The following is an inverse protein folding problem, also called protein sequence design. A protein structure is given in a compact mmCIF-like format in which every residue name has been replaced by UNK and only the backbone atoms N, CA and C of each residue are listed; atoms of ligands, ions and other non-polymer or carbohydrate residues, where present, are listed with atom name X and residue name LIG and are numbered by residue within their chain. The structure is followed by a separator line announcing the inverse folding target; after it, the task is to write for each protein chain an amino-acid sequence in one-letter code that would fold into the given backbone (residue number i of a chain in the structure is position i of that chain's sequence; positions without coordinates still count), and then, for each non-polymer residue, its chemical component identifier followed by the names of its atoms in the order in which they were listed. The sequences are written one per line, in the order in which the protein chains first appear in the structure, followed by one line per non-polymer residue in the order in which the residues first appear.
data_IF_210120326441
#
_entry.id   IF_210120326441
#
_cell.length_a   1.000
_cell.length_b   1.000
_cell.length_c   1.000
_cell.angle_alpha   90.00
_cell.angle_beta   90.00
_cell.angle_gamma   90.00
#
_symmetry.space_group_name_H-M   'P 1'
#
loop_
_entity.id
_entity.type
_entity.pdbx_description
1 polymer ?
#
# COMPACT_ATOMS: atom_id res chain seq x y z
N UNK A 1 20.72 -2.04 -17.92
CA UNK A 1 18.85 -2.68 -18.90
C UNK A 1 19.00 -4.22 -19.20
N UNK A 2 19.76 -4.66 -19.81
CA UNK A 2 19.59 -6.17 -20.47
C UNK A 2 19.54 -6.76 -19.30
N UNK A 3 20.59 -6.57 -17.80
CA UNK A 3 20.54 -7.66 -16.69
C UNK A 3 19.51 -7.61 -16.42
N UNK A 4 18.46 -6.40 -16.40
CA UNK A 4 17.06 -6.25 -15.80
C UNK A 4 16.25 -7.04 -16.34
N UNK A 5 16.25 -6.69 -17.38
CA UNK A 5 14.96 -7.24 -18.68
C UNK A 5 15.25 -8.87 -18.21
N UNK A 6 16.88 -9.87 -18.00
CA UNK A 6 17.13 -10.94 -18.35
C UNK A 6 16.50 -12.00 -17.09
N UNK A 7 16.72 -10.86 -15.96
CA UNK A 7 16.02 -10.84 -14.35
C UNK A 7 14.52 -10.85 -13.92
N UNK A 8 13.80 -9.98 -15.33
CA UNK A 8 12.67 -9.33 -14.81
C UNK A 8 12.66 -8.46 -13.55
N UNK A 9 13.66 -7.76 -13.02
CA UNK A 9 13.64 -6.96 -12.56
C UNK A 9 14.40 -7.39 -11.63
N UNK A 10 14.13 -8.31 -10.99
CA UNK A 10 14.70 -8.81 -9.42
C UNK A 10 16.17 -9.44 -9.55
N UNK A 11 16.18 -9.85 -8.19
CA UNK A 11 17.84 -11.02 -7.88
C UNK A 11 19.10 -10.14 -8.74
N UNK A 12 19.04 -8.25 -9.30
CA UNK A 12 19.91 -7.86 -9.70
C UNK A 12 21.55 -7.92 -8.78
N UNK A 13 22.42 -8.18 -9.25
CA UNK A 13 23.46 -8.78 -8.10
C UNK A 13 24.69 -7.64 -8.90
N UNK A 14 25.72 -7.28 -8.25
CA UNK A 14 27.35 -6.61 -9.24
C UNK A 14 27.08 -5.51 -9.71
N UNK A 15 25.43 -4.83 -9.83
CA UNK A 15 25.99 -3.91 -10.62
C UNK A 15 26.93 -2.64 -10.37
N UNK A 16 28.35 -2.65 -11.57
CA UNK A 16 29.06 -1.97 -11.28
C UNK A 16 29.07 -0.11 -11.77
N UNK A 17 28.40 0.28 -11.19
CA UNK A 17 28.10 2.20 -10.97
C UNK A 17 29.45 2.44 -11.32
N UNK A 18 29.81 3.27 -12.35
CA UNK A 18 30.50 4.31 -12.31
C UNK A 18 30.63 5.14 -11.38
N UNK A 19 31.51 5.68 -10.66
CA UNK A 19 30.69 6.73 -9.31
C UNK A 19 30.47 7.72 -9.75
N UNK A 20 30.87 8.67 -10.68
CA UNK A 20 30.33 9.90 -11.27
C UNK A 20 28.96 9.89 -11.50
N UNK A 21 28.27 8.47 -12.00
CA UNK A 21 26.65 8.34 -12.30
C UNK A 21 26.04 7.80 -11.37
N UNK A 22 25.76 8.23 -10.24
CA UNK A 22 24.66 7.86 -9.14
C UNK A 22 24.15 9.31 -9.29
N UNK A 23 22.73 9.25 -10.25
CA UNK A 23 21.68 10.05 -9.88
C UNK A 23 21.46 10.34 -11.40
N UNK A 24 22.05 9.75 -12.28
CA UNK A 24 22.16 10.09 -13.65
C UNK A 24 21.65 9.04 -14.45
N UNK A 25 22.49 7.95 -13.73
CA UNK A 25 21.54 6.38 -14.72
C UNK A 25 20.25 6.21 -13.56
N UNK A 26 19.25 6.13 -15.20
CA UNK A 26 17.95 6.29 -14.86
C UNK A 26 17.55 4.44 -14.51
N UNK A 27 18.52 3.32 -13.99
CA UNK A 27 18.58 2.28 -13.42
C UNK A 27 17.48 1.76 -11.89
N UNK A 28 17.56 0.32 -11.89
CA UNK A 28 17.55 0.24 -10.25
C UNK A 28 18.39 0.10 -9.74
N UNK A 29 18.36 1.02 -8.26
CA UNK A 29 19.16 0.54 -7.57
C UNK A 29 19.06 -0.76 -6.22
N UNK A 30 19.60 -1.87 -6.11
CA UNK A 30 20.20 -2.78 -5.63
C UNK A 30 20.11 -2.72 -4.10
N UNK A 31 19.65 -3.32 -3.27
CA UNK A 31 19.79 -2.87 -1.55
C UNK A 31 19.55 -4.25 -1.22
N UNK A 32 20.51 -5.07 -0.22
CA UNK A 32 20.63 -6.24 0.49
C UNK A 32 20.06 -6.07 1.56
N UNK A 33 18.30 -6.77 2.35
CA UNK A 33 18.04 -6.25 3.55
C UNK A 33 18.83 -7.18 4.79
N UNK A 34 19.49 -8.59 4.27
CA UNK A 34 20.62 -8.73 5.26
C UNK A 34 21.82 -8.40 5.98
N UNK A 35 22.38 -7.25 4.97
CA UNK A 35 23.70 -7.15 5.63
C UNK A 35 24.00 -5.41 5.75
N UNK A 36 22.66 -4.68 5.58
CA UNK A 36 22.65 -3.29 5.44
C UNK A 36 21.70 -2.75 5.87
N UNK A 37 21.79 -1.03 5.53
CA UNK A 37 20.85 -0.07 5.66
C UNK A 37 20.10 0.08 4.63
N UNK A 38 19.10 0.48 4.10
CA UNK A 38 17.89 -0.03 2.98
C UNK A 38 17.06 1.30 3.35
N UNK A 39 16.43 2.02 2.05
CA UNK A 39 15.01 2.86 2.73
C UNK A 39 14.23 2.74 2.95
N UNK A 40 13.34 3.10 3.64
CA UNK A 40 12.16 2.85 4.01
C UNK A 40 11.59 1.41 4.13
N UNK A 41 12.21 1.11 5.91
CA UNK A 41 12.26 -0.46 5.98
C UNK A 41 11.35 -0.91 6.54
N UNK A 42 10.25 -0.19 7.02
CA UNK A 42 8.94 -0.65 7.81
C UNK A 42 8.16 -0.68 6.06
N UNK A 43 8.33 0.35 4.94
CA UNK A 43 6.97 0.53 4.22
C UNK A 43 7.82 -0.79 3.09
N UNK A 44 8.92 -0.98 2.65
CA UNK A 44 8.96 -2.21 1.76
C UNK A 44 8.47 -3.33 2.58
N UNK A 45 8.69 -3.72 3.69
CA UNK A 45 8.29 -5.17 4.62
C UNK A 45 6.56 -4.83 4.26
N UNK A 46 5.55 -3.83 4.59
CA UNK A 46 4.61 -4.10 4.17
C UNK A 46 4.31 -3.99 2.42
N UNK A 47 4.94 -3.86 1.74
CA UNK A 47 4.83 -4.44 0.40
C UNK A 47 4.85 -5.63 0.16
N UNK A 48 6.09 -6.29 0.87
CA UNK A 48 6.21 -7.94 0.71
C UNK A 48 4.92 -8.45 0.92
N UNK A 49 4.27 -8.28 2.18
CA UNK A 49 3.62 -8.70 2.99
C UNK A 49 1.90 -8.42 1.89
N UNK A 50 2.12 -7.18 1.37
CA UNK A 50 0.93 -7.01 0.45
C UNK A 50 0.99 -7.97 -0.84
N UNK A 51 2.49 -8.31 -1.17
CA UNK A 51 2.51 -9.37 -2.33
C UNK A 51 2.09 -10.78 -1.87
N UNK A 52 2.39 -11.08 -0.41
CA UNK A 52 2.05 -12.85 0.06
C UNK A 52 0.55 -12.51 0.33
N UNK A 53 -0.09 -11.57 0.27
CA UNK A 53 -1.38 -11.17 0.38
C UNK A 53 -2.65 -11.47 -1.21
N UNK A 54 -2.01 -10.97 -1.78
CA UNK A 54 -2.13 -11.29 -3.29
C UNK A 54 -2.26 -12.30 -3.57
N UNK A 55 -1.21 -13.30 -3.81
CA UNK A 55 -0.41 -14.61 -3.94
C UNK A 55 -1.86 -15.47 -2.62
N UNK A 56 -1.88 -15.29 -1.60
CA UNK A 56 -2.69 -16.17 -1.07
C UNK A 56 -4.16 -16.00 -1.20
N UNK A 57 -4.65 -14.72 -1.22
CA UNK A 57 -6.01 -14.47 -2.09
C UNK A 57 -6.39 -15.54 -3.27
N UNK A 58 -5.17 -15.88 -4.55
CA UNK A 58 -5.42 -16.23 -5.59
C UNK A 58 -5.31 -17.54 -5.20
N UNK A 59 -4.35 -17.84 -4.73
CA UNK A 59 -4.09 -19.64 -4.52
C UNK A 59 -4.95 -20.39 -3.75
N UNK A 60 -5.64 -19.15 -2.64
CA UNK A 60 -5.98 -20.22 -1.29
C UNK A 60 -5.10 -20.31 -0.50
N UNK A 61 -3.63 -20.00 -0.83
CA UNK A 61 -2.63 -19.98 0.45
C UNK A 61 -2.90 -19.30 1.77
N UNK A 62 -1.62 -19.64 2.82
CA UNK A 62 -1.58 -18.64 4.30
C UNK A 62 0.07 -17.85 4.07
N UNK A 63 0.78 -18.61 3.27
CA UNK A 63 2.10 -17.66 3.55
C UNK A 63 2.31 -16.66 4.01
N UNK A 64 3.22 -16.67 5.62
CA UNK A 64 3.12 -15.57 6.19
C UNK A 64 4.79 -14.86 5.55
N UNK A 65 5.21 -13.84 5.99
CA UNK A 65 6.40 -12.93 5.62
C UNK A 65 7.64 -13.64 6.83
N UNK A 66 8.31 -14.41 6.27
CA UNK A 66 9.84 -14.91 7.33
C UNK A 66 10.68 -13.41 7.06
N UNK A 67 11.38 -13.17 6.12
CA UNK A 67 12.39 -12.23 5.76
C UNK A 67 12.49 -11.70 4.25
N UNK A 68 12.68 -10.68 4.69
CA UNK A 68 12.60 -9.71 2.86
C UNK A 68 14.75 -9.79 2.93
N UNK A 69 15.07 -10.76 2.00
CA UNK A 69 16.16 -11.07 1.54
C UNK A 69 16.78 -9.85 0.99
N UNK A 70 16.27 -9.65 -0.15
CA UNK A 70 16.59 -8.18 -1.11
C UNK A 70 15.57 -7.53 -1.77
N UNK A 71 16.03 -6.31 -2.30
CA UNK A 71 15.18 -5.68 -3.13
C UNK A 71 15.78 -4.45 -4.38
N UNK A 72 15.10 -4.33 -5.41
CA UNK A 72 15.68 -3.54 -6.46
C UNK A 72 14.28 -2.43 -6.30
N UNK A 73 14.73 -0.95 -6.20
CA UNK A 73 13.92 -0.23 -6.71
C UNK A 73 14.21 0.92 -7.91
N UNK A 74 13.26 1.81 -8.29
CA UNK A 74 13.46 2.86 -9.16
C UNK A 74 13.65 4.17 -8.21
N UNK A 75 15.37 4.94 -8.49
CA UNK A 75 15.24 6.22 -7.87
C UNK A 75 14.58 7.46 -8.22
N UNK A 76 12.58 7.08 -7.69
CA UNK A 76 11.92 7.90 -8.27
C UNK A 76 10.86 8.26 -6.92
N UNK A 77 10.14 8.84 -7.28
CA UNK A 77 9.21 9.69 -6.50
C UNK A 77 8.49 8.70 -6.02
N UNK A 78 7.27 8.02 -7.23
CA UNK A 78 6.93 6.61 -7.92
C UNK A 78 7.59 6.20 -7.77
N UNK A 79 7.61 5.11 -7.06
CA UNK A 79 9.28 3.78 -7.11
C UNK A 79 8.43 2.55 -7.50
N UNK A 80 8.97 1.81 -8.31
CA UNK A 80 8.47 0.87 -8.55
C UNK A 80 10.17 -0.48 -7.70
N UNK A 81 9.07 -1.48 -7.06
CA UNK A 81 9.66 -2.29 -6.11
C UNK A 81 9.90 -3.45 -6.27
N UNK A 82 11.33 -3.96 -6.44
CA UNK A 82 11.27 -5.69 -7.02
C UNK A 82 11.89 -6.29 -6.20
N UNK A 83 11.39 -7.08 -5.07
CA UNK A 83 11.58 -7.70 -3.95
C UNK A 83 11.79 -9.06 -3.82
N UNK A 84 12.86 -9.72 -3.25
CA UNK A 84 12.33 -11.10 -3.35
C UNK A 84 12.95 -11.93 -1.86
N UNK A 85 11.79 -12.38 -1.00
CA UNK A 85 11.67 -12.77 0.17
C UNK A 85 11.25 -13.96 0.85
N UNK A 86 11.77 -14.64 1.83
CA UNK A 86 11.55 -15.62 2.35
C UNK A 86 10.06 -16.25 2.81
N UNK A 87 9.15 -16.83 2.92
CA UNK A 87 8.02 -16.55 3.37
C UNK A 87 7.68 -18.72 3.95
N UNK A 88 6.93 -18.58 4.69
CA UNK A 88 6.80 -20.18 5.60
C UNK A 88 4.95 -20.34 5.48
N UNK A 89 5.16 -21.48 5.42
CA UNK A 89 3.34 -21.97 5.19
C UNK A 89 3.29 -22.32 6.93
N UNK A 90 2.54 -21.88 7.40
CA UNK A 90 1.56 -22.02 9.01
C UNK A 90 1.56 -23.12 9.19
N UNK A 91 0.88 -23.89 8.34
CA UNK A 91 0.73 -25.43 8.27
C UNK A 91 1.86 -26.46 8.10
N UNK A 92 2.97 -25.83 7.67
CA UNK A 92 4.00 -26.43 7.41
C UNK A 92 5.44 -25.75 7.63
N UNK A 93 5.92 -25.48 8.66
CA UNK A 93 6.59 -24.79 9.51
C UNK A 93 8.07 -25.09 8.92
N UNK A 94 8.43 -26.26 7.98
CA UNK A 94 9.75 -26.64 7.54
C UNK A 94 9.75 -26.21 5.84
N UNK A 95 8.54 -25.95 5.30
CA UNK A 95 8.47 -25.44 4.44
C UNK A 95 8.59 -23.97 4.22
N UNK A 96 9.74 -23.54 3.96
CA UNK A 96 10.04 -22.27 3.43
C UNK A 96 10.08 -22.03 1.95
N UNK A 97 9.81 -21.47 1.45
CA UNK A 97 9.78 -20.99 0.21
C UNK A 97 10.32 -19.11 -0.35
N UNK A 98 10.77 -19.33 -1.50
CA UNK A 98 11.49 -18.11 -2.06
C UNK A 98 10.36 -17.08 -3.07
N UNK A 99 10.24 -16.08 -2.61
CA UNK A 99 9.30 -15.24 -3.84
C UNK A 99 9.73 -14.37 -4.38
N UNK A 100 8.79 -13.60 -5.35
CA UNK A 100 9.45 -12.55 -6.15
C UNK A 100 7.88 -11.73 -6.09
N UNK A 101 7.66 -10.57 -5.62
CA UNK A 101 7.36 -9.49 -5.61
C UNK A 101 7.19 -8.32 -6.21
N UNK A 102 6.51 -7.59 -7.23
CA UNK A 102 6.88 -6.51 -7.76
C UNK A 102 5.52 -5.45 -7.10
N UNK A 103 5.57 -4.36 -6.92
CA UNK A 103 4.88 -3.16 -6.25
C UNK A 103 5.72 -1.74 -7.11
N UNK A 104 4.53 -1.28 -7.76
CA UNK A 104 4.37 0.15 -8.22
C UNK A 104 3.76 0.75 -7.62
N UNK A 105 4.19 2.13 -7.12
CA UNK A 105 3.55 3.37 -6.89
C UNK A 105 2.93 4.60 -7.51
N UNK A 106 1.61 4.76 -7.84
CA UNK A 106 0.83 5.73 -8.32
C UNK A 106 0.87 6.94 -8.11
N UNK A 107 1.21 7.39 -6.93
CA UNK A 107 1.15 8.63 -6.35
C UNK A 107 1.92 8.50 -4.93
N UNK A 108 2.82 9.95 -4.80
CA UNK A 108 3.75 10.06 -3.62
C UNK A 108 2.18 10.49 -2.59
N UNK A 109 2.59 10.69 -1.46
CA UNK A 109 2.28 10.89 0.07
C UNK A 109 1.04 10.62 0.33
N UNK A 110 0.52 9.13 -1.02
CA UNK A 110 -1.11 8.84 -0.27
C UNK A 110 -0.42 7.16 -0.72
N UNK A 111 -1.56 6.38 0.22
CA UNK A 111 -1.89 5.20 -0.12
C UNK A 111 -2.45 5.09 -1.95
N UNK A 112 -1.43 4.59 -2.57
CA UNK A 112 -1.76 4.47 -3.90
C UNK A 112 -0.36 3.12 -4.87
N UNK A 113 -1.06 2.09 -4.70
CA UNK A 113 0.14 1.05 -5.36
C UNK A 113 -0.62 0.00 -5.87
N UNK A 114 0.07 -0.49 -6.95
CA UNK A 114 -0.41 -1.90 -7.58
C UNK A 114 0.67 -2.85 -7.38
N UNK A 115 0.32 -4.32 -6.88
CA UNK A 115 1.31 -5.07 -7.08
C UNK A 115 0.80 -6.42 -8.45
N UNK A 116 1.83 -6.30 -9.34
CA UNK A 116 1.28 -7.30 -9.94
C UNK A 116 2.14 -8.23 -10.46
N UNK A 117 2.70 -8.55 -9.54
CA UNK A 117 3.77 -9.77 -9.42
C UNK A 117 3.70 -10.22 -8.00
N UNK A 118 3.08 -11.25 -7.48
CA UNK A 118 3.55 -12.27 -6.02
C UNK A 118 3.86 -13.53 -7.03
N UNK A 119 4.74 -14.48 -7.03
CA UNK A 119 4.92 -15.62 -7.59
C UNK A 119 5.77 -16.44 -6.41
N UNK A 120 5.80 -17.61 -6.85
CA UNK A 120 6.88 -18.36 -6.44
C UNK A 120 8.68 -18.39 -7.35
N UNK A 121 9.51 -18.13 -6.96
CA UNK A 121 10.74 -17.82 -7.49
C UNK A 121 11.05 -18.95 -8.67
N UNK A 122 10.56 -21.00 -8.18
CA UNK A 122 11.03 -21.34 -9.06
C UNK A 122 9.95 -21.85 -9.87
N UNK A 123 8.87 -20.96 -10.43
CA UNK A 123 7.66 -21.09 -10.59
C UNK A 123 7.68 -20.64 -12.39
N UNK A 124 8.71 -19.08 -12.64
CA UNK A 124 9.06 -18.56 -13.63
C UNK A 124 9.75 -19.30 -15.43
N UNK A 125 8.17 -19.77 -15.70
CA UNK A 125 7.82 -20.69 -16.89
C UNK A 125 7.63 -19.42 -18.22
N UNK A 126 7.60 -18.97 -18.40
CA UNK A 126 7.84 -18.10 -19.34
C UNK A 126 8.21 -16.56 -19.72
N UNK A 127 8.93 -16.22 -20.48
CA UNK A 127 9.23 -14.81 -21.32
C UNK A 127 8.31 -14.06 -21.46
N UNK A 128 7.65 -13.36 -20.53
CA UNK A 128 6.79 -12.15 -20.91
C UNK A 128 7.46 -11.15 -21.20
N UNK A 129 7.61 -10.29 -22.13
CA UNK A 129 8.77 -8.87 -22.36
C UNK A 129 8.57 -8.05 -20.53
N UNK A 130 9.79 -7.85 -20.29
CA UNK A 130 9.49 -6.69 -19.18
C UNK A 130 9.33 -5.43 -19.55
N UNK A 131 8.51 -4.89 -18.30
CA UNK A 131 8.15 -3.77 -18.33
C UNK A 131 8.73 -2.74 -17.50
N UNK A 132 9.51 -2.20 -17.72
CA UNK A 132 10.61 -1.51 -16.55
C UNK A 132 9.86 -0.97 -15.03
N UNK A 133 8.59 -0.14 -15.27
CA UNK A 133 7.88 0.84 -14.45
C UNK A 133 6.33 1.03 -14.91
N UNK A 134 5.72 0.89 -14.22
CA UNK A 134 4.16 0.88 -14.22
C UNK A 134 3.47 -0.01 -14.96
N UNK A 135 3.38 -1.40 -14.36
CA UNK A 135 2.94 -2.31 -15.32
C UNK A 135 1.09 -1.85 -15.46
N UNK A 136 0.82 -1.09 -14.91
CA UNK A 136 -0.48 -1.19 -14.62
C UNK A 136 -1.44 -0.59 -13.34
N UNK A 137 -2.43 -0.67 -13.74
CA UNK A 137 -3.63 -0.89 -12.16
C UNK A 137 -4.70 -1.82 -12.43
N UNK A 138 -4.90 -2.43 -11.61
CA UNK A 138 -6.39 -3.31 -11.41
C UNK A 138 -7.47 -2.66 -12.22
N UNK A 139 -8.15 -3.05 -13.23
CA UNK A 139 -9.35 -2.56 -13.70
C UNK A 139 -10.16 -2.34 -12.68
N UNK A 140 -11.07 -1.16 -12.62
CA UNK A 140 -11.85 -0.70 -11.73
C UNK A 140 -13.53 -0.83 -12.37
N UNK A 141 -14.47 -0.82 -11.87
CA UNK A 141 -15.93 -1.22 -11.87
C UNK A 141 -16.89 -0.56 -10.62
N UNK A 142 -18.29 -0.40 -11.29
CA UNK A 142 -19.08 -0.21 -10.48
C UNK A 142 -18.92 0.71 -9.28
N UNK A 143 -18.73 1.15 -7.90
CA UNK A 143 -18.51 1.72 -7.33
C UNK A 143 -16.92 1.91 -6.42
N UNK A 144 -15.76 1.06 -7.54
CA UNK A 144 -14.64 1.02 -7.00
C UNK A 144 -13.55 1.73 -8.30
N UNK A 145 -14.75 2.67 -9.47
CA UNK A 145 -14.61 3.99 -10.15
C UNK A 145 -14.61 5.34 -9.74
N UNK A 146 -13.08 5.59 -9.64
CA UNK A 146 -13.68 6.97 -9.37
C UNK A 146 -12.44 7.05 -7.70
N UNK A 147 -12.91 8.65 -7.63
CA UNK A 147 -12.45 9.10 -6.29
C UNK A 147 -12.78 7.61 -5.06
N UNK A 148 -11.80 7.80 -4.01
CA UNK A 148 -12.15 7.52 -2.96
C UNK A 148 -13.43 8.12 -2.09
N UNK A 149 -14.63 6.85 -1.75
CA UNK A 149 -15.89 7.63 -1.37
C UNK A 149 -15.32 8.14 0.33
N UNK A 150 -16.41 9.13 0.56
CA UNK A 150 -16.30 9.26 2.28
C UNK A 150 -16.79 8.42 3.06
N UNK A 151 -16.55 8.41 4.62
CA UNK A 151 -16.76 7.96 5.54
C UNK A 151 -18.50 8.00 5.63
N UNK A 152 -19.21 6.80 5.96
CA UNK A 152 -20.73 6.27 5.89
C UNK A 152 -20.85 7.26 6.99
N UNK A 153 -21.76 7.57 6.97
CA UNK A 153 -22.46 8.10 8.19
C UNK A 153 -22.98 6.47 9.25
N UNK A 154 -23.18 6.78 10.48
CA UNK A 154 -23.51 5.99 11.63
C UNK A 154 -25.03 4.95 10.91
N UNK A 155 -26.10 6.10 10.25
CA UNK A 155 -27.21 4.94 9.95
C UNK A 155 -27.18 4.24 8.43
N UNK A 156 -26.14 4.87 7.86
CA UNK A 156 -25.68 4.27 6.51
C UNK A 156 -24.71 2.87 6.45
N UNK A 157 -24.13 2.79 8.09
CA UNK A 157 -23.20 1.42 8.72
C UNK A 157 -24.56 0.10 8.81
N UNK A 158 -24.96 0.87 9.23
CA UNK A 158 -26.90 -0.05 9.90
C UNK A 158 -27.53 -1.10 8.31
N UNK A 159 -27.42 -0.45 7.16
CA UNK A 159 -27.98 -0.55 6.09
C UNK A 159 -26.20 -2.12 5.92
N UNK A 160 -27.11 -3.32 6.71
CA UNK A 160 -26.37 -4.82 6.34
C UNK A 160 -26.92 -5.18 5.25
N UNK A 161 -27.10 -5.01 4.08
CA UNK A 161 -27.43 -5.15 2.71
C UNK A 161 -25.72 -4.21 2.01
N UNK A 162 -25.83 -2.75 2.40
CA UNK A 162 -24.66 -2.41 2.04
C UNK A 162 -23.37 -2.74 2.45
N UNK A 163 -23.64 -2.53 3.46
CA UNK A 163 -22.00 -2.92 4.38
C UNK A 163 -22.42 -4.08 5.33
N UNK A 164 -21.18 -4.04 5.11
CA UNK A 164 -20.71 -5.27 6.13
C UNK A 164 -19.69 -4.98 7.42
N UNK A 165 -20.79 -4.97 8.81
CA UNK A 165 -19.67 -4.75 10.09
C UNK A 165 -19.37 -5.53 10.33
N UNK A 166 -17.84 -5.87 10.37
CA UNK A 166 -17.10 -6.77 10.50
C UNK A 166 -17.18 -7.52 12.54
N UNK A 167 -17.30 -8.25 12.84
CA UNK A 167 -16.83 -8.58 14.63
C UNK A 167 -16.11 -8.30 14.64
N UNK A 168 -15.45 -8.35 16.09
CA UNK A 168 -13.94 -8.19 16.43
C UNK A 168 -13.41 -9.10 16.55
N UNK A 169 -13.66 -10.10 16.61
CA UNK A 169 -12.96 -11.72 16.53
C UNK A 169 -12.83 -11.83 15.00
N UNK A 170 -13.39 -11.70 14.23
CA UNK A 170 -13.67 -11.88 12.82
C UNK A 170 -11.69 -11.07 12.11
N UNK A 171 -12.02 -9.69 12.62
CA UNK A 171 -10.90 -9.38 12.11
C UNK A 171 -9.78 -9.22 13.03
N UNK A 172 -9.91 -9.55 14.34
CA UNK A 172 -8.61 -10.53 14.91
C UNK A 172 -8.02 -11.53 14.46
N UNK A 173 -8.93 -12.13 13.47
CA UNK A 173 -8.57 -13.67 13.14
C UNK A 173 -8.05 -12.82 11.40
N UNK A 174 -7.80 -11.82 11.19
CA UNK A 174 -8.17 -11.65 9.78
C UNK A 174 -6.73 -10.67 9.66
N UNK A 175 -5.44 -10.76 9.53
CA UNK A 175 -4.10 -10.18 9.27
C UNK A 175 -4.17 -9.23 8.25
N UNK A 176 -5.06 -9.18 7.37
CA UNK A 176 -4.93 -8.11 6.05
C UNK A 176 -5.61 -6.77 6.53
N UNK A 177 -6.71 -6.73 7.31
CA UNK A 177 -7.09 -5.74 7.87
C UNK A 177 -6.13 -4.38 8.94
N UNK A 178 -5.47 -5.28 9.14
CA UNK A 178 -4.35 -4.13 10.18
C UNK A 178 -3.07 -4.00 9.34
N UNK A 179 -2.55 -4.69 8.41
CA UNK A 179 -1.97 -4.92 7.46
C UNK A 179 -2.32 -3.59 6.12
N UNK A 180 -3.68 -3.29 6.05
CA UNK A 180 -3.99 -2.20 5.24
C UNK A 180 -4.45 -0.78 6.30
N UNK A 181 -4.39 -1.06 7.36
CA UNK A 181 -4.22 -0.04 8.31
C UNK A 181 -2.85 0.65 8.24
N UNK A 182 -1.84 -0.34 8.39
CA UNK A 182 -0.66 0.19 8.75
C UNK A 182 -0.11 0.73 7.38
N UNK A 183 -0.55 0.25 6.01
CA UNK A 183 0.33 0.30 5.15
C UNK A 183 -0.78 1.79 4.87
N UNK A 184 -1.30 2.27 5.01
CA UNK A 184 -2.20 3.55 4.85
C UNK A 184 -1.86 4.74 5.77
N UNK A 185 -1.28 4.16 7.01
CA UNK A 185 -0.66 5.41 7.67
C UNK A 185 0.95 5.51 7.37
N UNK A 186 1.63 4.43 6.89
CA UNK A 186 3.71 4.96 6.60
C UNK A 186 3.11 5.25 4.88
N UNK A 187 2.19 5.13 4.47
CA UNK A 187 2.31 5.73 2.79
C UNK A 187 1.99 7.19 3.21
N UNK A 188 1.20 7.83 3.99
CA UNK A 188 0.76 9.25 4.17
C UNK A 188 1.92 10.18 4.83
N UNK A 189 2.91 9.48 5.46
CA UNK A 189 4.22 9.82 6.45
C UNK A 189 5.24 9.73 5.73
N UNK A 190 5.34 9.26 4.58
CA UNK A 190 6.19 8.47 4.16
C UNK A 190 7.78 9.81 3.64
N UNK A 191 7.88 10.77 3.98
CA UNK A 191 8.46 12.10 4.01
C UNK A 191 9.41 12.11 5.01
N UNK A 192 8.72 12.01 6.25
CA UNK A 192 9.43 12.32 7.59
C UNK A 192 9.37 10.60 9.07
N UNK A 193 10.22 10.31 7.76
CA UNK A 193 10.50 8.91 8.58
C UNK A 193 11.20 8.90 9.83
N UNK A 194 12.33 10.30 9.97
CA UNK A 194 12.49 10.29 11.52
C UNK A 194 11.79 10.14 12.16
N UNK A 195 10.41 9.80 12.46
CA UNK A 195 9.61 10.07 13.29
C UNK A 195 8.83 9.21 13.72
N UNK A 196 8.79 7.87 12.80
CA UNK A 196 8.02 7.02 12.76
C UNK A 196 8.59 5.57 14.19
N UNK A 197 8.63 5.46 15.58
CA UNK A 197 9.40 4.19 16.20
C UNK A 197 9.60 3.11 15.34
N UNK A 198 10.26 2.49 16.23
CA UNK A 198 10.26 1.06 16.19
C UNK A 198 8.69 0.30 16.02
N UNK A 199 8.84 -1.12 16.27
CA UNK A 199 7.93 -2.07 16.34
C UNK A 199 7.05 -2.21 17.07
N UNK A 200 7.14 -1.29 18.31
CA UNK A 200 6.22 -1.40 19.14
C UNK A 200 5.14 -0.24 18.60
N UNK A 201 5.49 0.71 17.64
CA UNK A 201 4.28 1.52 17.33
C UNK A 201 3.18 1.14 16.79
N UNK A 202 3.24 -0.43 16.17
CA UNK A 202 2.19 -1.09 15.68
C UNK A 202 1.29 -1.98 16.62
N UNK A 203 1.80 -2.21 17.95
CA UNK A 203 1.16 -3.02 19.50
C UNK A 203 0.76 -1.47 19.60
N UNK A 204 0.49 -0.03 19.80
CA UNK A 204 -0.36 0.67 19.84
C UNK A 204 -1.95 0.70 19.22
N UNK A 205 -1.74 0.89 18.28
CA UNK A 205 -2.75 0.58 17.10
C UNK A 205 -3.83 -0.12 17.53
N UNK A 206 -5.49 0.72 17.79
CA UNK A 206 -6.37 -0.49 18.13
C UNK A 206 -7.36 -0.21 17.26
N UNK A 207 -7.86 -0.94 16.62
CA UNK A 207 -9.03 -1.00 15.69
C UNK A 207 -10.64 -1.19 16.45
N UNK A 208 -10.98 0.14 16.40
CA UNK A 208 -12.21 0.17 16.89
C UNK A 208 -13.30 -0.63 16.31
N UNK A 209 -13.34 0.18 14.91
CA UNK A 209 -14.45 -0.35 14.02
C UNK A 209 -14.72 -0.73 12.70
N UNK A 210 -14.76 -1.96 12.43
CA UNK A 210 -14.76 -2.30 10.71
C UNK A 210 -15.94 -2.64 9.83
N UNK A 211 -15.73 -2.01 8.84
CA UNK A 211 -17.34 -1.63 7.86
C UNK A 211 -16.67 -2.13 6.36
N UNK A 212 -17.12 -3.08 5.52
CA UNK A 212 -16.73 -3.55 4.54
C UNK A 212 -17.63 -3.39 3.24
N UNK A 213 -17.45 -2.51 2.37
CA UNK A 213 -18.48 -2.43 1.09
C UNK A 213 -18.16 -2.99 -0.12
N UNK A 214 -18.92 -3.83 -0.54
CA UNK A 214 -18.47 -4.45 -1.80
C UNK A 214 -19.28 -4.02 -3.03
N UNK A 215 -19.19 -4.37 -4.17
CA UNK A 215 -20.34 -4.42 -5.23
C UNK A 215 -21.38 -5.27 -5.71
N UNK A 216 -21.49 -6.19 -4.48
CA UNK A 216 -22.42 -7.39 -4.17
C UNK A 216 -23.22 -6.88 -3.00
N UNK A 217 -24.62 -6.34 -3.25
CA UNK A 217 -25.87 -5.87 -2.13
C UNK A 217 -26.11 -7.01 -1.36
N UNK A 218 -26.26 -8.16 -2.03
CA UNK A 218 -26.71 -9.59 -1.01
C UNK A 218 -25.87 -10.56 -0.91
N UNK A 219 -24.22 -10.47 -0.62
CA UNK A 219 -23.35 -11.86 -0.92
C UNK A 219 -24.20 -12.62 0.74
N UNK A 220 -24.30 -13.60 0.63
CA UNK A 220 -24.65 -14.59 1.83
C UNK A 220 -23.62 -16.02 1.78
N UNK A 221 -23.14 -16.32 2.84
CA UNK A 221 -23.09 -15.59 4.24
C UNK A 221 -22.32 -13.63 3.86
N UNK A 222 -22.65 -13.09 4.36
CA UNK A 222 -22.70 -11.33 4.80
C UNK A 222 -20.66 -11.78 4.94
N UNK A 223 -20.64 -12.40 5.76
CA UNK A 223 -18.38 -12.43 5.96
C UNK A 223 -17.99 -13.21 4.68
N UNK A 224 -18.14 -13.55 3.82
CA UNK A 224 -17.90 -13.71 2.25
C UNK A 224 -17.40 -12.75 2.19
N UNK A 225 -17.95 -11.35 2.18
CA UNK A 225 -17.61 -10.09 1.97
C UNK A 225 -15.62 -9.73 2.32
N UNK A 226 -15.47 -10.54 3.39
CA UNK A 226 -14.19 -10.19 4.09
C UNK A 226 -12.99 -11.00 2.92
N UNK A 227 -13.49 -11.96 2.05
CA UNK A 227 -12.99 -12.63 1.48
C UNK A 227 -12.70 -11.91 -0.46
N UNK A 228 -13.98 -10.66 -0.17
CA UNK A 228 -14.16 -10.45 -1.86
C UNK A 228 -13.11 -9.71 -2.70
N UNK A 229 -12.80 -10.07 -3.64
CA UNK A 229 -11.36 -9.36 -4.62
C UNK A 229 -11.72 -7.86 -4.37
N UNK A 230 -12.76 -7.67 -4.48
CA UNK A 230 -12.73 -5.51 -4.70
C UNK A 230 -13.93 -5.17 -3.40
N UNK A 231 -13.08 -4.59 -2.75
CA UNK A 231 -13.87 -3.74 -1.57
C UNK A 231 -13.32 -2.50 -1.28
N UNK A 232 -14.47 -1.29 -0.49
CA UNK A 232 -14.13 -0.43 -0.07
C UNK A 232 -13.82 -0.68 1.54
N UNK A 233 -12.84 -0.87 2.35
CA UNK A 233 -12.78 -1.11 3.82
C UNK A 233 -12.49 0.22 4.69
N UNK A 234 -13.42 0.45 5.50
CA UNK A 234 -13.61 1.72 6.00
C UNK A 234 -13.27 0.97 7.61
N UNK A 235 -12.21 1.87 8.38
CA UNK A 235 -11.25 1.49 9.60
C UNK A 235 -11.42 2.06 10.22
N UNK A 236 -11.97 2.39 11.61
CA UNK A 236 -12.12 3.82 12.69
C UNK A 236 -10.64 2.76 13.68
N UNK A 237 -9.68 3.76 14.45
CA UNK A 237 -8.56 3.09 14.85
C UNK A 237 -8.41 3.94 15.77
N UNK A 238 -7.58 3.76 16.74
CA UNK A 238 -6.79 4.76 17.65
C UNK A 238 -5.56 4.60 18.38
N UNK A 239 -4.55 4.82 19.16
CA UNK A 239 -3.52 4.32 19.55
C UNK A 239 -1.99 5.45 18.43
N UNK A 240 -2.51 6.00 17.67
CA UNK A 240 -1.64 6.93 17.03
C UNK A 240 -1.54 8.43 17.64
N UNK A 241 -0.48 8.88 18.39
CA UNK A 241 0.00 9.87 19.02
C UNK A 241 -0.23 10.82 17.68
N UNK A 242 0.24 11.04 17.19
CA UNK A 242 0.13 12.23 15.75
C UNK A 242 -0.03 11.19 14.58
N UNK A 243 -0.68 11.56 13.77
CA UNK A 243 -1.58 10.94 12.63
C UNK A 243 -0.97 12.63 11.55
N UNK A 244 -0.13 11.66 10.37
CA UNK A 244 0.03 12.95 9.18
C UNK A 244 -0.56 12.30 8.19
N UNK A 245 -0.68 13.37 7.40
CA UNK A 245 -1.03 13.28 6.20
C UNK A 245 -0.64 14.49 5.01
N UNK A 246 -0.42 14.36 3.78
CA UNK A 246 0.15 15.42 3.17
C UNK A 246 -0.93 16.59 2.85
N UNK A 247 -0.15 17.81 3.47
CA UNK A 247 -1.14 18.87 3.67
C UNK A 247 -2.58 18.52 4.61
N UNK A 248 -2.01 17.89 5.62
CA UNK A 248 -3.29 17.53 6.86
C UNK A 248 -2.98 17.74 7.80
N UNK A 249 -3.31 18.41 8.82
CA UNK A 249 -3.23 18.23 10.50
C UNK A 249 -4.24 17.88 11.15
N UNK A 250 -4.01 16.77 12.01
CA UNK A 250 -4.84 16.21 12.89
C UNK A 250 -4.35 16.63 14.43
N UNK A 251 -5.76 16.22 14.80
CA UNK A 251 -5.66 16.64 16.36
C UNK A 251 -4.79 15.42 17.04
N UNK A 252 -4.13 15.77 18.25
CA UNK A 252 -2.69 15.00 18.98
C UNK A 252 -3.49 14.22 19.84
N UNK A 253 -3.33 13.31 19.90
CA UNK A 253 -3.90 12.25 21.00
C UNK A 253 -3.59 10.55 20.42
N UNK A 254 -3.05 9.74 21.60
CA UNK A 254 -3.54 8.33 21.13
C UNK A 254 -4.69 7.89 21.54
N UNK A 255 -5.33 8.48 22.37
CA UNK A 255 -6.91 8.34 22.50
C UNK A 255 -8.02 8.82 21.49
N UNK A 256 -7.60 9.64 20.10
CA UNK A 256 -7.95 10.31 19.59
C UNK A 256 -8.45 9.25 18.26
N UNK A 257 -9.71 8.88 18.26
CA UNK A 257 -10.61 8.18 17.14
C UNK A 257 -10.24 8.89 16.16
N UNK A 258 -9.52 7.50 14.92
CA UNK A 258 -9.05 8.58 13.89
C UNK A 258 -9.67 7.25 12.52
N UNK A 259 -10.18 7.75 11.34
CA UNK A 259 -10.79 6.57 10.56
C UNK A 259 -9.94 6.84 9.48
N UNK A 260 -9.95 5.77 8.39
CA UNK A 260 -8.85 5.47 6.88
C UNK A 260 -9.92 4.85 6.37
N UNK A 261 -9.67 5.36 5.33
CA UNK A 261 -10.22 4.32 4.05
C UNK A 261 -9.25 4.04 3.44
N UNK A 262 -9.60 2.26 2.71
CA UNK A 262 -8.52 1.70 1.91
C UNK A 262 -9.74 0.93 1.18
N UNK A 263 -9.43 1.23 -0.19
CA UNK A 263 -10.13 0.39 -1.63
C UNK A 263 -9.06 -0.36 -2.07
N UNK A 264 -9.77 -1.74 -2.15
CA UNK A 264 -8.98 -3.04 -2.67
C UNK A 264 -9.45 -3.31 -4.09
N UNK A 265 -8.85 -3.47 -5.01
CA UNK A 265 -9.48 -4.04 -6.42
C UNK A 265 -8.25 -5.09 -6.71
N UNK A 266 -9.39 -5.91 -7.00
CA UNK A 266 -7.85 -7.51 -7.54
C UNK A 266 -9.03 -7.50 -8.80
N UNK A 267 -8.44 -7.89 -10.13
CA UNK A 267 -8.49 -8.15 -11.39
C UNK A 267 -8.48 -9.28 -12.09
N UNK A 268 -8.81 -9.58 -13.12
CA UNK A 268 -8.57 -10.69 -13.49
C UNK A 268 -7.83 -11.10 -14.19
N UNK A 269 -6.69 -10.28 -14.26
CA UNK A 269 -5.19 -10.56 -14.33
C UNK A 269 -4.42 -10.88 -13.08
N UNK A 270 -4.96 -10.51 -12.24
CA UNK A 270 -4.49 -10.53 -10.96
C UNK A 270 -3.98 -9.40 -10.52
N UNK A 271 -3.90 -8.15 -10.85
CA UNK A 271 -3.15 -7.07 -10.45
C UNK A 271 -4.21 -7.03 -9.35
N UNK A 272 -3.62 -6.58 -7.72
CA UNK A 272 -4.07 -5.94 -6.91
C UNK A 272 -3.76 -4.69 -6.86
N UNK A 273 -4.70 -3.88 -6.53
CA UNK A 273 -4.54 -2.17 -6.48
C UNK A 273 -4.88 -1.66 -4.96
N UNK A 274 -4.51 -1.13 -4.47
CA UNK A 274 -4.43 -0.72 -2.91
C UNK A 274 -4.43 1.52 -2.96
N UNK A 275 -5.90 1.92 -3.06
CA UNK A 275 -5.61 2.99 -2.10
C UNK A 275 -6.31 3.35 -1.35
N UNK A 276 -5.38 4.36 -0.65
CA UNK A 276 -6.42 4.91 0.61
C UNK A 276 -5.81 6.31 1.15
N UNK A 277 -6.70 6.63 2.10
CA UNK A 277 -6.62 7.44 2.13
C UNK A 277 -6.73 8.14 3.89
N UNK A 278 -6.38 9.00 5.08
CA UNK A 278 -6.77 9.18 6.42
C UNK A 278 -8.06 10.44 6.59
N UNK A 279 -9.16 9.97 7.12
CA UNK A 279 -10.43 11.02 6.50
C UNK A 279 -10.07 11.98 7.81
N UNK A 280 -10.69 13.05 8.00
CA UNK A 280 -10.79 14.63 8.64
C UNK A 280 -9.05 15.07 8.44
N UNK A 281 -9.23 16.13 9.44
CA UNK A 281 -7.70 16.64 9.82
C UNK A 281 -8.09 18.11 8.77
N UNK A 282 -7.53 19.31 9.47
CA UNK A 282 -7.86 20.42 8.94
C UNK A 282 -6.46 20.74 7.73
N UNK A 283 -7.00 21.31 6.57
CA UNK A 283 -6.49 21.84 5.09
C UNK A 283 -4.97 22.43 5.58
N UNK A 284 -3.82 22.50 5.30
CA UNK A 284 -2.99 23.38 5.05
C UNK A 284 -2.95 24.37 4.64
N UNK A 285 -3.67 24.00 3.55
CA UNK A 285 -3.41 25.44 2.53
C UNK A 285 -4.25 26.46 2.52
N UNK A 286 -3.50 27.26 3.20
CA UNK A 286 -4.61 28.75 3.57
C UNK A 286 -4.04 29.44 2.28
N UNK A 287 -4.76 28.80 0.89
CA UNK A 287 -4.96 30.07 -0.18
C UNK A 287 -6.37 30.60 0.11
N UNK A 288 -6.15 31.81 1.13
CA UNK A 288 -6.92 32.93 1.11
C UNK A 288 -6.68 33.54 -0.44
N UNK A 289 -7.38 33.19 -1.18
CA UNK A 289 -7.33 34.01 -2.44
C UNK A 289 -7.55 35.96 -1.94
N UNK A 290 -7.06 36.03 -1.41
CA UNK A 290 -6.43 37.49 -1.75
C UNK A 290 -6.14 38.39 -3.06
N UNK A 291 -7.35 38.42 -3.70
CA UNK A 291 -7.22 39.08 -4.98
C UNK A 291 -6.16 40.11 -4.60
N UNK A 292 -5.17 39.99 -5.13
CA UNK A 292 -3.70 40.90 -5.61
C UNK A 292 -5.06 42.19 -6.21
N UNK A 293 -4.91 43.70 -5.54
CA UNK A 293 -5.16 44.77 -6.50
C UNK A 293 -4.64 44.72 -7.97
N UNK A 294 -5.38 44.80 -8.81
CA UNK A 294 -4.69 45.31 -10.31
C UNK A 294 -4.61 46.60 -10.29
N UNK A 295 -3.01 46.75 -10.08
CA UNK A 295 -2.43 47.94 -10.09
C UNK A 295 -1.72 48.06 -11.93
N UNK A 296 -2.73 48.79 -12.93
CA UNK A 296 -2.64 49.00 -14.02
C UNK A 296 -1.35 49.97 -14.06
N UNK A 297 -0.29 50.39 -14.10
CA UNK A 297 1.17 50.90 -15.08
C UNK A 297 0.16 51.79 -15.77
N UNK A 298 -0.37 52.52 -16.09
CA UNK A 298 -0.31 53.47 -17.23
C UNK A 298 0.98 54.18 -17.69
N UNK A 299 1.34 53.58 -18.82
CA UNK A 299 2.62 54.27 -19.48
C UNK A 299 1.95 55.08 -20.85
N UNK A 300 1.95 56.04 -21.13
CA UNK A 300 2.56 57.30 -22.29
C UNK A 300 1.39 57.59 -22.41
N UNK A 301 2.03 59.29 -22.57
CA UNK A 301 2.73 59.68 -22.95
C UNK A 301 3.74 60.88 -22.74
#
# INVERSE_FOLDING_TARGET
WRQVEDSDGFDIENVSLSSPMYGMITGLTTFNCQRGLYPHPILVNLYAKVGLHRYNMMEGTSFQLNALVKFNMSPTAMASFYMTLLAHDPTDSTLQKTFQVQVDEGKCGHLDMTCSIARLKDEVTGKKPFIPHFHGSATTNGIFKGDLPEWPSDDALNDGKRFYVVKKSEWEATDWISLYLEIVICANDRWNFKSLPHKDFWSKLEIVKVAIETGIEDAEPPNERLKAKSANVYIMFKGLAEARAFRRVFEIGEHVERKAIVRRVMDHKGYLTLQGKLCGGQSTDTRTCKKRPHFWVDGTV
#
